data_IF_026038839398
#
_entry.id   IF_026038839398
#
_cell.length_a   1.000
_cell.length_b   1.000
_cell.length_c   1.000
_cell.angle_alpha   90.00
_cell.angle_beta   90.00
_cell.angle_gamma   90.00
#
_symmetry.space_group_name_H-M   'P 1'
#
loop_
_entity.id
_entity.type
_entity.pdbx_description
1 polymer ?
#
# COMPACT_ATOMS: atom_id res chain seq x y z
N UNK A 1 17.84 -6.23 9.22
CA UNK A 1 17.77 -5.42 9.25
C UNK A 1 16.46 -4.67 8.79
N UNK A 2 15.79 -4.00 9.32
CA UNK A 2 14.23 -3.67 9.14
C UNK A 2 14.39 -2.04 8.15
N UNK A 3 14.08 -2.09 7.35
CA UNK A 3 13.75 -0.96 6.42
C UNK A 3 11.87 -0.90 6.47
N UNK A 4 12.48 0.88 7.16
CA UNK A 4 10.81 1.53 7.27
C UNK A 4 10.40 2.89 6.49
N UNK A 5 9.43 2.86 5.82
CA UNK A 5 9.56 3.73 4.91
C UNK A 5 7.70 4.33 5.06
N UNK A 6 7.55 5.86 5.84
CA UNK A 6 6.16 6.49 5.34
C UNK A 6 6.49 8.01 4.64
N UNK A 7 5.42 7.63 3.64
CA UNK A 7 4.67 8.90 2.89
C UNK A 7 3.63 8.96 3.01
N UNK A 8 3.51 10.27 2.87
CA UNK A 8 1.66 11.08 2.77
C UNK A 8 1.95 11.32 1.20
N UNK A 9 0.46 11.08 0.46
CA UNK A 9 0.10 11.03 -0.45
C UNK A 9 -1.15 12.11 -0.33
N UNK A 10 -0.83 13.31 -1.04
CA UNK A 10 -1.91 14.41 -1.05
C UNK A 10 -2.52 14.40 -2.84
N UNK A 11 -3.54 14.12 -2.44
CA UNK A 11 -4.41 14.21 -3.57
C UNK A 11 -5.29 16.11 -4.32
N UNK A 12 -4.96 16.44 -5.30
CA UNK A 12 -5.76 17.59 -5.69
C UNK A 12 -7.07 17.97 -5.45
N UNK A 13 -8.22 16.38 -4.68
CA UNK A 13 -9.49 16.58 -4.47
C UNK A 13 -9.48 16.44 -3.16
N UNK A 14 -8.71 16.97 -2.17
CA UNK A 14 -8.04 16.83 -0.45
C UNK A 14 -7.82 15.69 0.17
N UNK A 15 -8.38 14.21 -0.80
CA UNK A 15 -7.87 13.03 -0.04
C UNK A 15 -6.47 12.89 0.08
N UNK A 16 -6.10 12.46 1.27
CA UNK A 16 -4.77 12.07 1.81
C UNK A 16 -5.02 10.41 2.21
N UNK A 17 -3.31 9.96 1.64
CA UNK A 17 -3.19 8.61 2.31
C UNK A 17 -2.13 9.03 2.39
N UNK A 18 -1.95 7.68 3.42
CA UNK A 18 -0.51 7.83 4.21
C UNK A 18 -0.36 6.16 3.97
N UNK A 19 1.01 6.07 3.34
CA UNK A 19 1.68 5.01 3.17
C UNK A 19 3.06 4.50 3.87
N UNK A 20 2.69 3.10 4.48
CA UNK A 20 3.46 2.43 5.44
C UNK A 20 4.57 1.48 4.69
N UNK A 21 5.64 1.50 4.55
CA UNK A 21 6.17 0.04 4.93
C UNK A 21 7.09 -0.14 5.76
N UNK A 22 7.52 -1.61 5.86
CA UNK A 22 8.44 -2.37 6.40
C UNK A 22 8.79 -3.61 6.20
N UNK A 23 10.16 -3.65 5.60
CA UNK A 23 10.46 -4.73 4.91
C UNK A 23 11.91 -5.10 5.76
N UNK A 24 12.33 -6.82 5.83
CA UNK A 24 13.31 -6.84 5.98
C UNK A 24 14.00 -6.98 5.15
N UNK A 25 15.50 -6.57 5.47
CA UNK A 25 16.55 -6.26 3.93
C UNK A 25 17.26 -7.90 3.85
N UNK A 26 17.29 -9.08 4.84
CA UNK A 26 17.89 -9.97 4.85
C UNK A 26 17.16 -10.40 3.18
N UNK A 27 18.18 -10.73 1.91
CA UNK A 27 18.22 -11.83 0.95
C UNK A 27 17.81 -13.34 1.10
N UNK A 28 16.39 -13.88 0.98
CA UNK A 28 16.58 -15.01 0.07
C UNK A 28 15.98 -14.44 -1.15
N UNK A 29 16.28 -15.32 -2.04
CA UNK A 29 16.06 -14.95 -3.97
C UNK A 29 14.61 -15.45 -4.47
N UNK A 30 14.21 -16.30 -3.97
CA UNK A 30 13.37 -17.43 -4.13
C UNK A 30 11.91 -17.15 -3.50
N UNK A 31 11.82 -16.53 -2.66
CA UNK A 31 10.09 -16.09 -2.01
C UNK A 31 9.85 -14.77 -1.86
N UNK A 32 8.62 -14.74 -2.11
CA UNK A 32 7.92 -13.10 -2.12
C UNK A 32 8.20 -12.52 -0.79
N UNK A 33 8.96 -12.10 -0.52
CA UNK A 33 9.92 -11.36 0.77
C UNK A 33 8.72 -10.82 1.40
N UNK A 34 8.46 -11.06 3.29
CA UNK A 34 7.70 -10.39 3.91
C UNK A 34 7.77 -9.21 3.96
N UNK A 35 7.05 -8.10 3.75
CA UNK A 35 6.72 -6.77 3.71
C UNK A 35 5.59 -6.49 3.86
N UNK A 36 5.01 -5.59 5.14
CA UNK A 36 4.22 -5.09 5.72
C UNK A 36 3.95 -3.71 5.30
N UNK A 37 2.87 -3.46 4.47
CA UNK A 37 2.50 -2.04 3.50
C UNK A 37 1.11 -2.29 3.62
N UNK A 38 0.98 -0.66 4.28
CA UNK A 38 -0.28 -0.50 4.38
C UNK A 38 -0.42 1.04 4.03
N UNK A 39 -1.59 1.11 3.49
CA UNK A 39 -2.19 2.50 2.55
C UNK A 39 -3.82 3.07 3.24
N UNK A 40 -3.47 3.84 4.27
CA UNK A 40 -4.62 4.59 5.34
C UNK A 40 -5.38 5.74 4.70
N UNK A 41 -6.43 5.80 5.15
CA UNK A 41 -7.35 7.63 4.15
C UNK A 41 -6.74 8.00 5.26
N UNK A 42 -6.32 9.55 5.68
CA UNK A 42 -5.99 9.99 6.45
C UNK A 42 -7.00 11.43 6.19
N UNK A 43 -7.21 11.76 5.33
CA UNK A 43 -8.25 12.48 5.26
C UNK A 43 -9.12 12.29 3.82
N UNK A 44 -10.48 11.84 4.28
CA UNK A 44 -11.14 11.79 3.03
C UNK A 44 -11.95 12.59 1.73
N UNK A 45 -11.56 13.58 2.38
CA UNK A 45 -12.09 14.88 1.42
C UNK A 45 -13.41 15.65 1.50
N UNK A 46 -13.88 14.44 2.05
CA UNK A 46 -15.75 14.22 1.75
C UNK A 46 -16.01 13.63 1.25
N UNK A 47 -15.38 12.60 0.67
CA UNK A 47 -15.66 11.43 -0.65
C UNK A 47 -15.89 10.35 0.24
N UNK A 48 -16.80 9.34 0.34
CA UNK A 48 -17.46 8.17 0.54
C UNK A 48 -16.12 6.62 0.08
N UNK A 49 -14.66 6.92 0.60
CA UNK A 49 -13.59 6.05 0.54
C UNK A 49 -13.63 4.97 0.79
N UNK A 50 -13.90 3.08 0.36
CA UNK A 50 -13.88 2.14 0.95
C UNK A 50 -13.34 1.20 -0.24
N UNK A 51 -12.12 0.22 1.23
CA UNK A 51 -11.97 0.63 1.97
C UNK A 51 -11.15 1.70 2.81
N UNK A 52 -11.46 2.05 3.82
CA UNK A 52 -10.25 3.04 4.51
C UNK A 52 -8.99 2.72 4.72
N UNK A 53 -8.81 1.53 5.06
CA UNK A 53 -7.48 0.70 5.26
C UNK A 53 -7.21 -0.20 4.02
N UNK A 54 -6.55 -0.42 3.20
CA UNK A 54 -5.98 -1.73 2.76
C UNK A 54 -4.27 -2.31 3.27
N UNK A 55 -3.78 -3.27 3.52
CA UNK A 55 -2.66 -4.08 3.67
C UNK A 55 -2.52 -5.26 3.10
N UNK A 56 -0.57 -5.25 2.94
CA UNK A 56 -0.62 -6.29 2.71
C UNK A 56 1.38 -7.05 3.12
N UNK A 57 1.07 -8.29 2.81
CA UNK A 57 2.14 -8.66 4.13
C UNK A 57 3.45 -8.89 2.83
N UNK A 58 3.59 -8.37 2.35
CA UNK A 58 4.55 -9.07 0.95
C UNK A 58 3.92 -8.40 -0.55
N UNK A 59 5.03 -8.19 -1.18
CA UNK A 59 5.18 -7.69 -2.23
C UNK A 59 4.41 -8.26 -3.69
N UNK A 60 4.00 -9.36 -3.64
CA UNK A 60 3.48 -10.17 -4.22
C UNK A 60 1.98 -9.96 -4.29
N UNK A 61 1.52 -9.70 -2.84
CA UNK A 61 0.17 -10.05 -2.50
C UNK A 61 -0.78 -8.09 -3.17
N UNK A 62 0.41 -7.21 -2.98
CA UNK A 62 0.28 -5.56 -3.08
C UNK A 62 0.38 -5.78 -4.83
N UNK A 63 1.02 -6.74 -5.58
CA UNK A 63 1.64 -6.24 -7.07
C UNK A 63 0.22 -6.66 -7.45
N UNK A 64 -0.34 -7.95 -7.21
CA UNK A 64 -1.17 -8.98 -7.69
C UNK A 64 -2.87 -8.15 -7.85
N UNK A 65 -3.07 -6.93 -6.43
CA UNK A 65 -4.07 -6.32 -6.29
C UNK A 65 -4.06 -5.06 -6.87
N UNK A 66 -2.88 -4.71 -7.29
CA UNK A 66 -2.99 -3.37 -8.36
C UNK A 66 -2.89 -4.06 -9.84
N UNK A 67 -2.53 -5.03 -10.44
CA UNK A 67 -3.00 -5.87 -11.52
C UNK A 67 -4.89 -6.05 -11.86
N UNK A 68 -4.79 -6.41 -10.62
CA UNK A 68 -6.82 -6.72 -10.18
C UNK A 68 -7.52 -5.40 -10.50
N UNK A 69 -7.18 -4.74 -9.58
CA UNK A 69 -7.12 -2.82 -10.06
C UNK A 69 -7.67 -2.67 -11.58
N UNK A 70 -6.73 -2.24 -11.53
CA UNK A 70 -6.28 -2.31 -13.26
C UNK A 70 -7.04 -2.82 -14.63
N UNK A 71 -7.61 -3.88 -14.14
CA UNK A 71 -8.27 -5.06 -14.82
C UNK A 71 -9.86 -4.39 -14.54
N UNK A 72 -9.97 -4.20 -13.55
CA UNK A 72 -11.80 -3.74 -12.90
C UNK A 72 -11.97 -2.43 -13.34
N UNK A 73 -10.98 -1.16 -13.97
CA UNK A 73 -11.14 0.06 -14.49
C UNK A 73 -11.53 0.05 -16.28
N UNK A 74 -11.58 -1.01 -16.43
CA UNK A 74 -11.47 -0.70 -18.07
C UNK A 74 -13.36 -1.66 -18.42
#
# INVERSE_FOLDING_TARGET
MIEEREILYVFNNNVQILYRMESDTFQSDDVCRECWVSYDVVHDGGYAISPQKKQFYNRCQESFWLKMQAELDG
#
